data_IF_331762109215
#
_entry.id   IF_331762109215
#
_cell.length_a   1.000
_cell.length_b   1.000
_cell.length_c   1.000
_cell.angle_alpha   90.00
_cell.angle_beta   90.00
_cell.angle_gamma   90.00
#
_symmetry.space_group_name_H-M   'P 1'
#
loop_
_entity.id
_entity.type
_entity.pdbx_description
1 polymer ?
#
# COMPACT_ATOMS: atom_id res chain seq x y z
N UNK A 1 15.60 -17.29 -15.83
CA UNK A 1 14.04 -17.30 -15.12
C UNK A 1 13.68 -16.10 -14.62
N UNK A 2 12.60 -15.83 -14.73
CA UNK A 2 11.94 -14.21 -13.94
C UNK A 2 10.81 -14.27 -12.69
N UNK A 3 12.07 -14.39 -11.37
CA UNK A 3 11.12 -14.05 -10.31
C UNK A 3 11.01 -12.50 -10.39
N UNK A 4 10.56 -11.58 -11.18
CA UNK A 4 10.33 -10.39 -11.22
C UNK A 4 9.56 -10.12 -12.73
N UNK A 5 8.66 -9.90 -12.78
CA UNK A 5 7.71 -9.28 -14.45
C UNK A 5 7.32 -7.81 -14.03
N UNK A 6 8.16 -6.91 -14.50
CA UNK A 6 7.78 -5.96 -14.67
C UNK A 6 6.83 -5.27 -16.04
N UNK A 7 5.76 -4.64 -15.34
CA UNK A 7 5.33 -4.05 -16.16
C UNK A 7 4.89 -2.65 -15.99
N UNK A 8 6.04 -1.88 -17.33
CA UNK A 8 6.29 -0.54 -17.52
C UNK A 8 5.34 -0.43 -18.54
N UNK A 9 4.49 0.79 -18.47
CA UNK A 9 3.46 0.99 -19.86
C UNK A 9 2.89 0.07 -20.43
N UNK A 10 1.65 -0.54 -19.93
CA UNK A 10 0.58 -1.31 -21.31
C UNK A 10 0.06 0.03 -21.91
N UNK A 11 0.17 0.46 -22.97
CA UNK A 11 -0.84 1.70 -23.97
C UNK A 11 -2.04 0.54 -23.57
N UNK A 12 -3.04 1.72 -24.21
CA UNK A 12 -4.11 1.67 -24.01
C UNK A 12 -4.82 0.11 -24.65
N UNK A 13 -4.45 -0.65 -25.55
CA UNK A 13 -3.96 -2.23 -25.99
C UNK A 13 -4.44 -3.28 -25.04
N UNK A 14 -4.05 -2.86 -23.56
CA UNK A 14 -4.15 -3.87 -22.29
C UNK A 14 -5.20 -4.70 -22.57
N UNK A 15 -6.43 -4.63 -23.00
CA UNK A 15 -7.27 -5.00 -23.52
C UNK A 15 -7.38 -6.29 -24.45
N UNK A 16 -6.11 -5.94 -25.37
CA UNK A 16 -5.35 -7.38 -25.95
C UNK A 16 -4.34 -8.41 -25.31
N UNK A 17 -4.30 -8.70 -23.61
CA UNK A 17 -3.49 -9.62 -23.08
C UNK A 17 -3.89 -10.03 -22.94
N UNK A 18 -3.20 -11.46 -23.83
CA UNK A 18 -3.69 -12.79 -24.33
C UNK A 18 -2.47 -13.21 -23.17
N UNK A 19 -2.86 -13.80 -21.97
CA UNK A 19 -1.97 -14.19 -20.96
C UNK A 19 -2.54 -15.16 -21.33
N UNK A 20 -1.54 -16.46 -21.30
CA UNK A 20 -1.56 -17.85 -21.28
C UNK A 20 -1.87 -18.09 -19.61
N UNK A 21 -3.08 -18.35 -18.90
CA UNK A 21 -3.39 -18.64 -18.08
C UNK A 21 -2.47 -19.86 -17.50
N UNK A 22 -2.79 -21.20 -18.05
CA UNK A 22 -1.57 -22.15 -17.64
C UNK A 22 -0.30 -21.76 -17.54
N UNK A 23 0.44 -21.01 -17.92
CA UNK A 23 1.83 -20.98 -17.82
C UNK A 23 2.43 -20.96 -16.36
N UNK A 24 3.02 -21.56 -16.32
CA UNK A 24 3.44 -22.29 -14.85
C UNK A 24 4.39 -21.07 -15.06
N UNK A 25 5.00 -20.12 -15.51
CA UNK A 25 5.76 -18.81 -15.02
C UNK A 25 4.80 -17.83 -14.89
N UNK A 26 4.04 -17.66 -14.63
CA UNK A 26 3.02 -16.90 -14.51
C UNK A 26 2.26 -17.33 -12.93
N UNK A 27 2.06 -18.58 -12.38
CA UNK A 27 1.42 -19.04 -11.15
C UNK A 27 3.07 -18.85 -10.30
N UNK A 28 4.27 -18.40 -10.60
CA UNK A 28 5.15 -18.20 -9.87
C UNK A 28 5.44 -16.78 -9.84
N UNK A 29 5.19 -15.77 -10.45
CA UNK A 29 4.99 -14.24 -9.99
C UNK A 29 4.78 -14.13 -8.90
N UNK A 30 5.93 -13.30 -8.33
CA UNK A 30 5.85 -12.60 -7.07
C UNK A 30 5.85 -10.96 -6.59
N UNK A 31 5.98 -10.72 -7.86
CA UNK A 31 6.13 -8.82 -7.95
C UNK A 31 5.49 -8.32 -9.09
N UNK A 32 4.54 -7.20 -8.47
CA UNK A 32 3.71 -6.65 -9.46
C UNK A 32 4.49 -5.05 -9.39
N UNK A 33 4.79 -4.60 -10.19
CA UNK A 33 4.55 -3.22 -10.07
C UNK A 33 3.61 -2.45 -11.90
N UNK A 34 3.00 -1.41 -11.08
CA UNK A 34 2.01 -0.90 -11.92
C UNK A 34 2.41 0.69 -11.43
N UNK A 35 3.15 1.55 -13.00
CA UNK A 35 3.60 2.26 -12.58
C UNK A 35 2.81 3.24 -14.24
N UNK A 36 1.74 3.37 -14.05
CA UNK A 36 0.40 4.62 -14.85
C UNK A 36 -0.27 5.50 -14.59
N UNK A 37 0.01 6.63 -15.43
CA UNK A 37 -1.11 7.47 -14.22
C UNK A 37 -3.01 7.43 -15.60
N UNK A 38 -2.29 6.33 -16.77
CA UNK A 38 -3.20 5.45 -17.48
C UNK A 38 -4.97 4.85 -16.80
N UNK A 39 -5.29 3.92 -17.40
CA UNK A 39 -6.26 3.50 -17.03
C UNK A 39 -5.84 1.70 -17.12
N UNK A 40 -5.41 1.09 -15.50
CA UNK A 40 -5.12 0.03 -15.83
C UNK A 40 -5.93 -0.95 -15.00
N UNK A 41 -7.67 -0.58 -14.97
CA UNK A 41 -8.30 -1.48 -14.41
C UNK A 41 -8.24 -2.82 -14.98
N UNK A 42 -8.38 -2.81 -16.17
CA UNK A 42 -9.05 -4.22 -17.16
C UNK A 42 -7.60 -5.24 -16.75
N UNK A 43 -6.43 -4.46 -16.94
CA UNK A 43 -5.13 -5.61 -16.84
C UNK A 43 -4.91 -6.09 -15.17
N UNK A 44 -5.34 -4.78 -14.32
CA UNK A 44 -5.15 -5.47 -12.69
C UNK A 44 -6.53 -6.64 -12.64
N UNK A 45 -7.60 -6.08 -13.22
CA UNK A 45 -8.69 -7.30 -13.15
C UNK A 45 -8.07 -8.64 -13.79
N UNK A 46 -7.49 -8.56 -14.95
CA UNK A 46 -7.44 -9.74 -15.72
C UNK A 46 -5.79 -10.86 -14.59
N UNK A 47 -4.62 -9.75 -13.88
CA UNK A 47 -3.65 -10.43 -13.38
C UNK A 47 -4.02 -10.78 -12.04
N UNK A 48 -5.35 -10.60 -11.73
CA UNK A 48 -5.64 -11.11 -10.29
C UNK A 48 -6.84 -12.04 -10.48
N UNK A 49 -7.19 -12.82 -11.67
CA UNK A 49 -7.73 -13.90 -11.73
C UNK A 49 -6.91 -15.17 -12.13
N UNK A 50 -5.37 -14.92 -12.08
CA UNK A 50 -4.41 -16.32 -12.52
C UNK A 50 -3.29 -15.83 -11.28
N UNK A 51 -3.34 -14.70 -10.92
CA UNK A 51 -2.22 -14.64 -9.76
C UNK A 51 -2.39 -14.94 -8.19
N UNK A 52 -2.16 -15.12 -7.67
CA UNK A 52 -2.71 -15.28 -5.93
C UNK A 52 -1.34 -15.80 -5.24
N UNK A 53 -0.50 -15.60 -6.00
CA UNK A 53 0.67 -15.52 -5.22
C UNK A 53 1.97 -14.41 -4.71
N UNK A 54 1.60 -13.54 -5.37
CA UNK A 54 1.98 -12.09 -5.18
C UNK A 54 3.07 -11.94 -3.62
N UNK A 55 3.61 -11.78 -3.53
CA UNK A 55 4.12 -11.25 -2.40
C UNK A 55 4.65 -9.62 -2.00
N UNK A 56 4.93 -9.03 -3.71
CA UNK A 56 5.44 -7.81 -3.81
C UNK A 56 4.35 -7.10 -4.44
N UNK A 57 3.59 -6.04 -4.31
CA UNK A 57 3.10 -5.10 -4.94
C UNK A 57 3.43 -3.83 -4.78
N UNK A 58 3.84 -3.21 -6.05
CA UNK A 58 4.01 -1.64 -6.52
C UNK A 58 2.93 -1.23 -7.22
N UNK A 59 2.51 -0.13 -6.54
CA UNK A 59 0.74 0.51 -7.14
C UNK A 59 1.32 1.86 -7.14
N UNK A 60 1.34 3.06 -8.34
CA UNK A 60 1.40 4.06 -8.66
C UNK A 60 0.25 4.72 -9.50
N UNK A 61 -0.08 5.47 -9.19
CA UNK A 61 -1.30 6.94 -9.44
C UNK A 61 -2.54 6.64 -9.28
N UNK A 62 -2.80 5.87 -8.01
CA UNK A 62 -4.04 5.44 -7.96
C UNK A 62 -4.83 6.62 -7.80
N UNK A 63 -5.40 7.17 -9.20
CA UNK A 63 -6.34 8.86 -9.11
C UNK A 63 -7.39 8.39 -9.75
N UNK A 64 -8.15 7.05 -9.68
CA UNK A 64 -9.74 7.52 -9.84
C UNK A 64 -10.18 6.30 -8.56
N UNK A 65 -11.43 6.11 -8.71
CA UNK A 65 -12.30 4.70 -8.34
C UNK A 65 -12.30 3.34 -8.11
N UNK A 66 -12.24 3.52 -10.10
CA UNK A 66 -12.46 2.52 -10.39
C UNK A 66 -10.54 1.55 -10.39
N UNK A 67 -9.67 2.12 -10.50
CA UNK A 67 -8.39 1.51 -10.20
C UNK A 67 -8.42 1.27 -8.81
N UNK A 68 -9.21 2.10 -8.04
CA UNK A 68 -8.59 1.96 -6.47
C UNK A 68 -9.56 0.55 -5.59
N UNK A 69 -10.38 0.03 -6.75
CA UNK A 69 -11.00 -0.96 -6.60
C UNK A 69 -10.51 -2.46 -7.11
N UNK A 70 -10.24 -2.09 -8.05
CA UNK A 70 -9.20 -3.28 -9.35
C UNK A 70 -8.13 -3.33 -8.03
N UNK A 71 -7.11 -2.64 -7.75
CA UNK A 71 -5.97 -2.64 -6.83
C UNK A 71 -6.66 -3.51 -5.34
N UNK A 72 -7.42 -3.32 -4.81
CA UNK A 72 -8.61 -3.79 -3.92
C UNK A 72 -8.65 -5.28 -3.93
N UNK A 73 -9.65 -5.50 -5.16
CA UNK A 73 -9.49 -6.79 -5.64
C UNK A 73 -8.43 -7.72 -5.73
N UNK A 74 -7.61 -6.76 -6.17
CA UNK A 74 -6.10 -7.96 -6.49
C UNK A 74 -5.50 -7.88 -5.36
N UNK A 75 -5.22 -7.61 -4.57
CA UNK A 75 -4.63 -7.32 -3.46
C UNK A 75 -5.45 -8.53 -2.34
N UNK A 76 -6.70 -8.44 -2.54
CA UNK A 76 -7.81 -9.47 -1.61
C UNK A 76 -7.60 -10.92 -1.96
N UNK A 77 -7.08 -10.99 -3.48
CA UNK A 77 -7.12 -12.30 -4.30
C UNK A 77 -5.67 -13.00 -3.32
N UNK A 78 -4.62 -12.39 -3.32
CA UNK A 78 -3.41 -12.15 -3.02
C UNK A 78 -3.62 -13.55 -1.69
N UNK A 79 -2.52 -14.51 -1.35
CA UNK A 79 -2.80 -15.24 -0.17
C UNK A 79 -1.26 -14.83 0.65
N UNK A 80 -0.42 -14.43 0.32
CA UNK A 80 1.36 -14.30 0.73
C UNK A 80 1.38 -12.63 0.05
N UNK A 81 0.87 -11.83 0.38
CA UNK A 81 1.29 -10.22 0.30
C UNK A 81 2.06 -9.90 1.28
N UNK A 82 3.76 -9.73 1.55
CA UNK A 82 4.32 -9.03 2.50
C UNK A 82 4.43 -7.79 1.98
N UNK A 83 4.61 -7.42 1.06
CA UNK A 83 5.15 -5.94 0.61
C UNK A 83 3.63 -4.86 -0.14
N UNK A 84 3.63 -4.11 0.47
CA UNK A 84 2.67 -3.02 -0.51
C UNK A 84 3.56 -1.84 -0.46
N UNK A 85 3.65 -1.31 -1.78
CA UNK A 85 3.84 -0.04 -1.74
C UNK A 85 2.67 0.63 -2.72
N UNK A 86 2.45 1.91 -2.51
CA UNK A 86 1.43 2.77 -2.64
C UNK A 86 2.25 4.18 -2.93
N UNK A 87 2.11 4.77 -4.14
CA UNK A 87 2.87 6.14 -4.61
C UNK A 87 1.83 7.06 -5.57
N UNK A 88 1.69 8.30 -5.14
CA UNK A 88 0.66 9.44 -5.44
C UNK A 88 -1.10 8.48 -5.41
N UNK A 89 -1.59 8.17 -4.48
CA UNK A 89 -2.87 7.90 -4.45
C UNK A 89 -3.68 8.98 -3.42
N UNK A 90 -3.67 10.24 -4.53
CA UNK A 90 -5.26 11.32 -4.21
C UNK A 90 -6.19 11.26 -4.69
N UNK A 91 -6.89 11.41 -4.08
CA UNK A 91 -8.56 11.21 -3.91
C UNK A 91 -9.09 10.77 -3.09
N UNK A 92 -10.68 11.36 -2.88
CA UNK A 92 -11.39 10.90 -1.57
C UNK A 92 -11.84 9.43 -1.68
N UNK A 93 -11.55 8.60 -0.48
CA UNK A 93 -11.99 7.54 -0.16
C UNK A 93 -10.66 6.34 -0.65
N UNK A 94 -10.22 6.72 -1.95
CA UNK A 94 -9.48 5.72 -2.62
C UNK A 94 -7.95 5.17 -1.34
N UNK A 95 -7.64 5.77 -0.60
CA UNK A 95 -7.01 4.62 0.45
C UNK A 95 -7.71 4.40 1.19
N UNK A 96 -9.04 4.63 1.31
CA UNK A 96 -9.97 3.71 2.49
C UNK A 96 -10.04 2.60 1.95
N UNK A 97 -10.10 2.61 0.78
CA UNK A 97 -10.53 1.69 -0.23
C UNK A 97 -9.86 0.51 -0.65
N UNK A 98 -8.62 0.65 -0.68
CA UNK A 98 -7.38 0.09 -0.99
C UNK A 98 -6.80 -0.51 0.71
N UNK A 99 -7.15 0.69 2.05
CA UNK A 99 -7.07 -0.15 3.04
C UNK A 99 -7.92 -1.45 3.68
N UNK A 100 -8.95 -0.80 3.34
CA UNK A 100 -9.92 -2.08 3.64
C UNK A 100 -9.60 -3.06 3.16
N UNK A 101 -9.05 -3.52 2.10
CA UNK A 101 -8.20 -4.54 1.35
C UNK A 101 -7.64 -5.35 2.37
N UNK A 102 -6.74 -4.30 2.93
CA UNK A 102 -5.61 -5.48 3.63
C UNK A 102 -6.19 -6.14 4.95
N UNK A 103 -6.86 -6.04 5.34
CA UNK A 103 -7.82 -7.19 5.73
C UNK A 103 -7.07 -8.41 5.91
N UNK A 104 -7.27 -9.09 4.42
CA UNK A 104 -7.02 -10.21 3.79
C UNK A 104 -5.53 -10.70 4.08
N UNK A 105 -4.58 -9.39 4.13
CA UNK A 105 -2.92 -9.39 4.45
C UNK A 105 -2.73 -8.95 6.15
N UNK A 106 -3.30 -9.22 6.79
CA UNK A 106 -3.21 -9.16 8.25
C UNK A 106 -2.17 -9.80 8.64
N UNK A 107 -2.01 -11.02 8.37
CA UNK A 107 -1.14 -11.88 8.85
C UNK A 107 0.15 -12.12 7.55
N UNK A 108 -0.24 -11.54 6.30
CA UNK A 108 0.92 -12.02 5.97
C UNK A 108 1.72 -10.47 5.59
N UNK A 109 1.35 -9.41 5.41
CA UNK A 109 2.09 -8.05 5.71
C UNK A 109 2.97 -7.45 6.50
N UNK A 110 4.45 -7.29 5.78
CA UNK A 110 5.57 -7.50 6.59
C UNK A 110 6.01 -5.52 6.28
N UNK A 111 5.33 -4.90 5.59
CA UNK A 111 6.14 -4.22 4.94
C UNK A 111 5.16 -3.09 3.89
N UNK A 112 4.74 -1.85 4.38
CA UNK A 112 4.14 -0.83 4.11
C UNK A 112 4.61 0.13 3.86
N UNK A 113 4.63 0.81 2.61
CA UNK A 113 5.37 2.06 2.17
C UNK A 113 4.32 3.06 1.21
N UNK A 114 4.18 4.30 1.56
CA UNK A 114 3.81 4.94 1.46
C UNK A 114 4.09 6.52 0.80
N UNK A 115 3.41 6.59 -0.29
CA UNK A 115 4.42 7.82 -1.10
C UNK A 115 3.52 8.61 -1.40
N UNK A 116 3.58 10.10 -0.52
CA UNK A 116 2.14 11.17 -1.46
C UNK A 116 0.69 10.08 -1.48
N UNK A 117 0.67 10.10 -0.17
CA UNK A 117 -0.80 9.38 0.08
C UNK A 117 -1.52 10.74 0.99
N UNK A 118 -2.78 10.63 0.63
CA UNK A 118 -3.79 11.48 1.56
C UNK A 118 -4.04 10.43 2.66
N UNK A 119 -3.68 10.36 3.91
CA UNK A 119 -3.95 9.67 5.02
C UNK A 119 -5.17 9.75 5.59
N UNK A 120 -5.83 11.03 5.71
CA UNK A 120 -7.36 11.73 6.38
C UNK A 120 -8.74 10.62 5.81
N UNK A 121 -8.06 10.05 4.65
CA UNK A 121 -9.36 9.60 3.94
C UNK A 121 -9.33 7.68 4.66
N UNK A 122 -7.90 7.64 4.95
CA UNK A 122 -7.66 5.85 5.93
C UNK A 122 -8.75 5.72 7.32
N UNK A 123 -9.51 5.63 7.48
CA UNK A 123 -10.85 5.62 8.53
C UNK A 123 -10.61 4.39 9.12
N UNK A 124 -9.70 3.46 8.75
CA UNK A 124 -9.16 2.60 9.85
C UNK A 124 -7.52 2.12 9.33
N UNK A 125 -6.51 1.69 10.19
CA UNK A 125 -5.80 0.96 9.65
C UNK A 125 -5.72 -0.08 9.66
N UNK A 126 -6.36 -1.20 9.30
CA UNK A 126 -6.76 -2.65 9.83
C UNK A 126 -5.39 -3.20 10.32
N UNK A 127 -5.86 -3.53 11.54
CA UNK A 127 -4.46 -4.60 12.39
C UNK A 127 -3.44 -4.99 11.36
N UNK A 128 -2.49 -4.84 10.71
CA UNK A 128 -1.73 -5.80 10.06
C UNK A 128 -0.43 -6.28 11.24
N UNK A 129 -0.78 -7.21 11.94
CA UNK A 129 -0.37 -7.18 13.32
C UNK A 129 1.25 -7.88 12.75
N UNK A 130 1.16 -8.55 11.79
CA UNK A 130 2.74 -8.96 11.75
C UNK A 130 3.76 -7.66 10.93
N UNK A 131 2.95 -6.33 10.65
CA UNK A 131 3.76 -5.46 9.99
C UNK A 131 5.23 -5.13 10.80
N UNK A 132 6.47 -5.54 9.99
CA UNK A 132 7.31 -4.97 10.26
C UNK A 132 8.15 -3.58 10.44
N UNK A 133 7.41 -3.42 9.39
CA UNK A 133 8.39 -1.80 8.74
C UNK A 133 6.82 -1.13 7.69
N UNK A 134 6.89 0.02 8.41
CA UNK A 134 6.12 0.96 7.75
C UNK A 134 6.72 2.48 7.31
N UNK A 135 6.65 2.98 6.41
CA UNK A 135 7.18 3.91 5.91
C UNK A 135 6.49 4.93 5.33
N UNK A 136 6.60 6.64 5.85
CA UNK A 136 5.45 7.34 5.02
C UNK A 136 6.44 8.02 4.59
N UNK A 137 6.27 8.74 3.59
CA UNK A 137 7.02 9.73 2.76
C UNK A 137 6.12 11.17 1.93
N UNK A 138 6.31 12.28 1.89
CA UNK A 138 5.88 13.29 1.62
C UNK A 138 4.11 12.62 1.44
N UNK A 139 3.50 12.06 2.59
CA UNK A 139 2.14 12.44 2.77
C UNK A 139 1.44 13.39 3.21
N UNK A 140 -0.06 13.42 3.24
CA UNK A 140 -0.50 14.56 3.67
C UNK A 140 -1.92 13.91 4.48
N UNK A 141 -2.26 14.73 5.18
CA UNK A 141 -3.28 14.87 6.00
C UNK A 141 -3.37 15.15 7.19
N UNK A 142 -4.54 15.62 7.85
CA UNK A 142 -4.86 16.14 9.38
C UNK A 142 -5.09 15.31 10.37
N UNK A 143 -5.52 14.06 9.90
CA UNK A 143 -5.26 13.18 11.39
C UNK A 143 -5.26 13.36 12.29
N UNK A 144 -6.67 13.82 12.69
CA UNK A 144 -7.52 14.68 14.08
C UNK A 144 -8.20 13.36 15.24
N UNK A 145 -6.89 13.19 16.07
CA UNK A 145 -7.14 11.83 16.83
C UNK A 145 -8.16 12.37 17.88
N UNK A 146 -8.68 13.32 17.93
CA UNK A 146 -9.37 14.01 19.31
C UNK A 146 -10.75 13.73 18.19
N UNK A 147 -11.41 13.51 17.10
CA UNK A 147 -12.46 13.55 16.26
C UNK A 147 -12.64 11.95 15.76
N UNK A 148 -11.90 11.45 15.36
CA UNK A 148 -11.32 9.79 14.60
C UNK A 148 -10.05 9.29 16.22
N UNK A 149 -11.24 8.60 17.29
CA UNK A 149 -10.38 7.83 18.05
C UNK A 149 -9.51 6.28 17.23
N UNK A 150 -8.65 6.90 16.62
CA UNK A 150 -7.58 5.52 15.55
C UNK A 150 -7.15 5.17 17.04
N UNK A 151 -6.77 3.95 17.25
CA UNK A 151 -5.92 3.15 18.16
C UNK A 151 -4.67 2.49 17.12
N UNK A 152 -3.84 2.44 16.40
CA UNK A 152 -2.85 1.81 15.85
C UNK A 152 -2.55 0.62 16.23
N UNK A 153 -2.83 -0.44 15.75
CA UNK A 153 -1.99 -1.74 16.54
C UNK A 153 -1.08 -1.86 15.14
N UNK A 154 0.02 -1.84 15.93
CA UNK A 154 1.51 -2.59 14.94
C UNK A 154 2.43 -3.21 16.06
N UNK A 155 1.95 -4.27 16.50
CA UNK A 155 2.32 -4.85 18.15
C UNK A 155 3.73 -5.24 17.80
N UNK A 156 4.07 -5.44 16.40
CA UNK A 156 5.16 -6.20 15.70
C UNK A 156 6.20 -5.20 15.09
N UNK A 157 5.78 -3.97 15.00
CA UNK A 157 6.43 -3.14 14.23
C UNK A 157 7.81 -2.65 14.22
N UNK A 158 9.02 -3.02 13.77
CA UNK A 158 10.50 -2.82 13.77
C UNK A 158 10.93 -1.59 13.53
N UNK A 159 10.54 -1.16 12.32
CA UNK A 159 11.30 -0.13 11.47
C UNK A 159 10.05 1.18 11.44
N UNK A 160 10.21 2.04 11.63
CA UNK A 160 9.47 3.39 11.37
C UNK A 160 9.98 4.65 10.71
N UNK A 161 9.36 4.51 9.43
CA UNK A 161 10.37 5.52 8.90
C UNK A 161 9.42 6.52 8.68
N UNK A 162 9.52 7.68 8.87
CA UNK A 162 8.53 8.81 8.06
C UNK A 162 9.10 10.12 8.22
N UNK A 163 8.99 10.78 6.41
CA UNK A 163 10.31 12.01 5.53
C UNK A 163 9.21 12.72 5.33
N UNK A 164 9.21 13.79 5.17
CA UNK A 164 8.50 15.17 4.83
C UNK A 164 7.04 15.15 4.73
N UNK A 165 6.31 14.96 6.04
CA UNK A 165 4.84 14.94 5.92
C UNK A 165 4.41 16.21 5.76
N UNK A 166 3.77 16.55 5.10
CA UNK A 166 3.80 18.00 3.96
C UNK A 166 1.86 18.54 4.19
N UNK A 167 2.73 19.76 4.42
CA UNK A 167 1.23 20.61 5.60
C UNK A 167 0.52 19.94 6.93
N UNK A 168 0.89 20.51 7.83
CA UNK A 168 0.21 20.35 8.78
C UNK A 168 1.07 19.78 10.35
N UNK A 169 2.54 20.37 10.33
CA UNK A 169 3.29 19.56 11.63
C UNK A 169 2.66 19.56 12.47
N UNK A 170 1.47 20.29 12.80
CA UNK A 170 1.07 20.00 14.72
C UNK A 170 0.29 18.90 14.73
N UNK A 171 0.02 18.85 13.55
CA UNK A 171 -0.70 17.16 14.09
C UNK A 171 0.29 15.91 13.64
N UNK A 172 1.92 16.14 12.61
CA UNK A 172 2.32 14.77 12.84
C UNK A 172 3.03 14.36 13.83
N UNK A 173 3.59 15.30 14.78
CA UNK A 173 4.32 14.28 15.92
C UNK A 173 3.20 13.48 16.72
N UNK A 174 1.85 14.35 17.17
CA UNK A 174 0.86 13.51 17.76
C UNK A 174 0.92 12.01 16.93
N UNK A 175 0.96 11.94 15.62
CA UNK A 175 0.58 10.95 15.02
C UNK A 175 1.67 9.79 15.50
N UNK A 176 3.21 10.28 14.62
CA UNK A 176 4.50 9.28 15.03
C UNK A 176 4.53 9.01 16.64
N UNK A 177 3.95 9.63 17.43
CA UNK A 177 3.43 9.33 18.71
C UNK A 177 3.02 7.62 18.69
N UNK A 178 1.76 8.07 18.26
CA UNK A 178 0.67 7.04 18.50
C UNK A 178 1.24 5.63 17.74
N UNK A 179 2.30 5.75 16.76
CA UNK A 179 2.61 4.49 15.64
C UNK A 179 3.65 3.84 17.18
N UNK A 180 4.61 4.69 17.50
CA UNK A 180 5.51 4.15 18.31
C UNK A 180 4.98 3.72 19.87
N UNK A 181 4.05 4.24 20.53
CA UNK A 181 3.34 3.93 21.86
C UNK A 181 2.54 2.55 21.10
N UNK A 182 2.04 2.48 20.19
CA UNK A 182 1.25 1.34 19.46
C UNK A 182 2.41 0.26 19.09
N UNK A 183 3.65 0.25 19.08
CA UNK A 183 4.63 -0.22 18.65
C UNK A 183 4.90 -1.16 20.15
N UNK A 184 4.82 -1.07 20.99
CA UNK A 184 4.69 -1.01 22.13
C UNK A 184 6.46 -1.22 23.21
N UNK A 185 6.96 -1.93 22.27
CA UNK A 185 8.47 -2.69 22.67
C UNK A 185 9.45 -3.22 21.36
N UNK A 186 8.43 -3.38 20.02
CA UNK A 186 9.10 -3.93 18.90
C UNK A 186 9.83 -3.27 18.51
N UNK A 187 9.72 -1.49 19.02
CA UNK A 187 10.17 -0.65 17.44
C UNK A 187 11.83 -0.54 17.97
N UNK A 188 12.75 -0.82 16.65
CA UNK A 188 14.25 -1.02 16.92
C UNK A 188 15.00 0.14 15.85
N UNK A 189 13.82 0.82 15.15
CA UNK A 189 14.52 1.90 14.53
C UNK A 189 13.57 2.84 13.90
N UNK A 190 13.74 4.24 14.17
CA UNK A 190 12.95 5.25 13.87
C UNK A 190 13.70 6.11 13.33
N UNK A 191 13.15 6.65 12.31
CA UNK A 191 13.79 7.98 11.33
C UNK A 191 12.03 8.97 11.41
N UNK A 192 12.98 9.52 11.65
CA UNK A 192 11.96 11.19 11.17
C UNK A 192 13.02 12.55 10.73
N UNK A 193 12.35 12.60 9.33
CA UNK A 193 13.06 13.90 8.63
C UNK A 193 12.05 14.62 8.54
N UNK A 194 11.86 15.96 8.75
CA UNK A 194 11.12 17.04 7.85
C UNK A 194 11.82 17.78 6.81
N UNK A 195 12.48 17.52 5.83
CA UNK A 195 13.82 18.07 5.06
C UNK A 195 13.57 17.32 4.04
N UNK A 196 13.27 17.82 3.09
CA UNK A 196 13.45 17.66 1.59
C UNK A 196 14.43 16.58 1.51
N UNK A 197 15.01 15.47 1.19
CA UNK A 197 16.43 15.31 0.55
C UNK A 197 16.31 15.20 -0.81
#
# INVERSE_FOLDING_TARGET
QAEKIYFIHLNENAQTLSINQNSLNLQRFKMLQIASWKDETIFMEKIATFTTTLQYIIAECVNYKAKALALASLIQKQKSLQHLKLLHAFGDDYCSIIFKSLSSQSNSLKKLNLYRVNLDTINSWVSCFNLKTLEIRSCVGTLDFTSNPWKPEFPNLQKLIIINYDHNRQFFIPFAVKIIEAATKNLLYFKCSMLDD
#
